data_IF_767645926921
#
_entry.id   IF_767645926921
#
_cell.length_a   1.000
_cell.length_b   1.000
_cell.length_c   1.000
_cell.angle_alpha   90.00
_cell.angle_beta   90.00
_cell.angle_gamma   90.00
#
_symmetry.space_group_name_H-M   'P 1'
#
loop_
_entity.id
_entity.type
_entity.pdbx_description
1 polymer ?
#
# COMPACT_ATOMS: atom_id res chain seq x y z
N UNK A 1 -24.86 -2.39 11.92
CA UNK A 1 -24.75 -2.01 10.48
C UNK A 1 -23.60 -2.36 9.76
N UNK A 2 -23.70 -3.04 8.51
CA UNK A 2 -22.35 -3.27 8.14
C UNK A 2 -22.18 -2.40 6.37
N UNK A 3 -20.95 -2.46 6.26
CA UNK A 3 -20.71 -2.30 4.84
C UNK A 3 -19.83 -2.75 3.86
N UNK A 4 -20.05 -2.97 2.65
CA UNK A 4 -19.10 -3.50 1.39
C UNK A 4 -18.96 -2.54 0.24
N UNK A 5 -17.77 -2.92 -0.11
CA UNK A 5 -17.14 -1.84 -0.66
C UNK A 5 -15.58 -2.58 -1.46
N UNK A 6 -15.12 -1.58 -2.17
CA UNK A 6 -13.55 -1.35 -3.20
C UNK A 6 -13.10 -0.44 -2.58
N UNK A 7 -11.90 -0.81 -2.64
CA UNK A 7 -10.86 0.10 -2.40
C UNK A 7 -9.96 0.25 -4.20
N UNK A 8 -10.04 1.41 -4.70
CA UNK A 8 -9.01 1.74 -6.18
C UNK A 8 -8.09 3.04 -5.47
N UNK A 9 -6.88 2.80 -6.25
CA UNK A 9 -6.03 3.81 -5.84
C UNK A 9 -4.48 2.92 -6.32
N UNK A 10 -3.47 3.76 -6.01
CA UNK A 10 -1.83 3.45 -6.28
C UNK A 10 -1.08 2.79 -5.18
N UNK A 11 -0.35 2.29 -5.10
CA UNK A 11 1.07 2.01 -4.14
C UNK A 11 2.07 2.68 -4.29
N UNK A 12 2.55 2.79 -2.84
CA UNK A 12 4.12 3.41 -3.21
C UNK A 12 5.00 2.50 -2.31
N UNK A 13 6.34 1.76 -2.33
CA UNK A 13 7.56 1.95 -1.54
C UNK A 13 8.43 2.56 -1.21
N UNK A 14 8.63 2.08 -0.07
CA UNK A 14 10.05 3.53 0.52
C UNK A 14 10.49 2.33 1.34
N UNK A 15 11.85 1.90 0.98
CA UNK A 15 12.74 1.33 1.42
C UNK A 15 14.22 1.70 0.82
N UNK A 16 15.19 0.42 0.39
CA UNK A 16 16.24 0.70 0.08
C UNK A 16 16.58 0.95 -1.33
N UNK A 17 15.95 0.68 -2.24
CA UNK A 17 15.80 1.03 -3.80
C UNK A 17 14.64 2.27 -4.05
N UNK A 18 15.21 3.31 -4.99
CA UNK A 18 14.74 4.38 -5.35
C UNK A 18 14.69 5.57 -4.02
N UNK A 19 13.44 6.61 -3.80
CA UNK A 19 13.25 7.85 -3.37
C UNK A 19 13.12 7.19 -1.95
N UNK A 20 14.01 7.47 -0.93
CA UNK A 20 13.67 7.50 0.47
C UNK A 20 12.10 8.44 1.39
N UNK A 21 11.20 9.20 0.09
CA UNK A 21 10.53 9.80 0.31
C UNK A 21 8.62 9.00 -0.13
N UNK A 22 8.06 9.51 0.32
CA UNK A 22 6.46 9.26 -0.57
C UNK A 22 6.52 9.49 -1.67
N UNK A 23 6.26 9.06 -2.84
CA UNK A 23 5.88 9.68 -4.03
C UNK A 23 4.63 10.01 -4.19
N UNK A 24 4.14 11.11 -4.46
CA UNK A 24 2.52 10.91 -4.79
C UNK A 24 2.43 10.01 -6.20
N UNK A 25 1.54 9.18 -6.10
CA UNK A 25 1.52 8.54 -6.98
C UNK A 25 0.36 9.08 -8.22
N UNK A 26 -0.37 9.99 -7.51
CA UNK A 26 -1.57 10.79 -8.60
C UNK A 26 -0.34 12.59 -8.96
N UNK A 27 0.80 12.55 -8.75
CA UNK A 27 1.81 13.48 -9.42
C UNK A 27 3.22 12.94 -9.36
N UNK A 28 3.19 12.39 -11.32
CA UNK A 28 4.43 12.38 -11.78
C UNK A 28 5.26 13.16 -12.64
N UNK A 29 5.76 13.74 -12.27
CA UNK A 29 6.64 14.91 -13.52
C UNK A 29 5.80 16.29 -14.00
N UNK A 30 4.80 17.05 -13.40
CA UNK A 30 4.76 18.30 -13.67
C UNK A 30 3.73 18.40 -14.79
N UNK A 31 2.76 17.65 -14.77
CA UNK A 31 1.26 18.11 -15.63
C UNK A 31 0.01 16.64 -15.91
N UNK A 32 0.22 15.95 -15.34
CA UNK A 32 -0.74 15.00 -15.51
C UNK A 32 -1.17 13.57 -14.78
N UNK A 33 -2.84 13.91 -14.40
CA UNK A 33 -2.86 12.73 -13.57
C UNK A 33 -2.77 11.37 -14.32
N UNK A 34 -1.56 10.34 -14.12
CA UNK A 34 -0.87 9.61 -14.18
C UNK A 34 -2.12 8.47 -13.82
N UNK A 35 -3.22 8.67 -13.19
CA UNK A 35 -4.25 7.36 -13.13
C UNK A 35 -4.68 6.71 -14.14
N UNK A 36 -4.96 7.55 -15.34
CA UNK A 36 -5.50 7.28 -16.51
C UNK A 36 -4.78 6.86 -17.05
N UNK A 37 -3.61 7.53 -17.73
CA UNK A 37 -2.43 6.94 -18.21
C UNK A 37 -1.99 5.95 -17.78
N UNK A 38 -2.08 5.60 -16.78
CA UNK A 38 -1.15 4.07 -16.28
C UNK A 38 -1.60 2.65 -16.23
N UNK A 39 -2.81 2.96 -17.04
CA UNK A 39 -3.83 1.36 -17.14
C UNK A 39 -3.05 1.66 -18.78
N UNK A 40 -2.68 0.67 -18.64
CA UNK A 40 -1.62 0.47 -19.84
C UNK A 40 -0.34 0.39 -19.83
N UNK A 41 0.82 0.96 -19.14
CA UNK A 41 1.95 0.75 -19.32
C UNK A 41 3.17 -0.25 -18.24
N UNK A 42 3.77 -1.00 -18.88
CA UNK A 42 4.37 -1.82 -17.95
C UNK A 42 4.89 -1.59 -16.94
N UNK A 43 5.01 0.03 -15.86
CA UNK A 43 5.56 0.28 -14.44
C UNK A 43 4.23 0.62 -13.91
N UNK A 44 2.72 0.36 -13.83
CA UNK A 44 1.60 0.78 -13.01
C UNK A 44 1.86 0.13 -12.09
N UNK A 45 2.00 1.38 -10.92
CA UNK A 45 1.70 1.05 -9.59
C UNK A 45 0.53 1.49 -9.20
N UNK A 46 -0.45 0.36 -8.84
CA UNK A 46 -1.68 0.25 -8.75
C UNK A 46 -2.17 -0.71 -7.28
N UNK A 47 -2.88 -0.31 -6.82
CA UNK A 47 -3.88 -1.11 -5.54
C UNK A 47 -5.30 -1.19 -5.68
N UNK A 48 -5.70 -2.44 -6.16
CA UNK A 48 -7.15 -3.06 -5.40
C UNK A 48 -7.36 -3.51 -4.25
N UNK A 49 -8.79 -3.75 -3.53
CA UNK A 49 -9.06 -3.78 -2.78
C UNK A 49 -10.39 -4.17 -2.53
N UNK A 50 -10.96 -4.81 -1.89
CA UNK A 50 -12.31 -5.35 -1.23
C UNK A 50 -12.20 -5.07 0.48
N UNK A 51 -13.24 -4.22 0.66
CA UNK A 51 -13.42 -4.02 2.42
C UNK A 51 -14.78 -4.18 2.46
N UNK A 52 -14.33 -4.90 4.06
CA UNK A 52 -16.05 -5.05 5.05
C UNK A 52 -15.72 -4.19 5.92
N UNK A 53 -16.60 -3.80 6.56
CA UNK A 53 -16.91 -2.72 7.81
C UNK A 53 -18.21 -3.25 8.47
N UNK A 54 -18.27 -3.36 9.94
CA UNK A 54 -19.32 -3.39 10.70
C UNK A 54 -18.47 -2.33 11.61
N UNK A 55 -19.88 -1.43 11.61
CA UNK A 55 -19.77 -0.39 12.51
C UNK A 55 -21.49 -0.55 13.74
N UNK A 56 -20.12 -0.33 14.87
CA UNK A 56 -20.55 -0.58 16.12
C UNK A 56 -21.23 0.27 16.79
N UNK A 57 -20.70 1.56 16.58
CA UNK A 57 -21.63 3.10 16.77
C UNK A 57 -20.77 3.69 15.91
N UNK A 58 -21.41 5.16 16.07
CA UNK A 58 -21.21 6.43 15.33
C UNK A 58 -19.37 6.45 15.12
N UNK A 59 -18.67 6.08 16.14
CA UNK A 59 -17.41 6.48 16.31
C UNK A 59 -16.32 5.25 15.86
N UNK A 60 -17.24 3.72 16.22
CA UNK A 60 -15.90 2.75 16.25
C UNK A 60 -17.00 1.70 14.86
N UNK A 61 -15.57 1.52 13.81
CA UNK A 61 -15.95 -0.13 13.34
C UNK A 61 -14.99 -0.63 13.21
N UNK A 62 -15.08 -2.04 12.95
CA UNK A 62 -14.09 -3.11 12.88
C UNK A 62 -14.03 -2.97 11.32
N UNK A 63 -13.16 -3.40 10.37
CA UNK A 63 -12.43 -3.33 9.22
C UNK A 63 -11.72 -4.76 9.08
N UNK A 64 -12.42 -5.61 7.70
CA UNK A 64 -11.41 -6.16 7.18
C UNK A 64 -11.29 -5.64 5.76
N UNK A 65 -10.00 -5.98 4.96
CA UNK A 65 -9.82 -5.56 3.63
C UNK A 65 -9.12 -6.81 3.36
N UNK A 66 -9.21 -7.15 1.50
CA UNK A 66 -8.70 -7.56 1.28
C UNK A 66 -7.53 -6.94 0.43
N UNK A 67 -6.32 -7.08 -0.24
CA UNK A 67 -5.78 -5.65 -0.92
C UNK A 67 -4.64 -6.51 -1.82
N UNK A 68 -4.93 -5.88 -3.67
CA UNK A 68 -3.56 -6.41 -4.31
C UNK A 68 -3.07 -5.59 -4.87
N UNK A 69 -2.05 -5.41 -4.87
CA UNK A 69 -0.83 -4.33 -5.24
C UNK A 69 0.15 -4.66 -6.28
N UNK A 70 0.35 -3.89 -6.85
CA UNK A 70 1.79 -4.31 -7.41
C UNK A 70 2.52 -2.48 -6.77
N UNK A 71 3.86 -2.92 -6.58
CA UNK A 71 4.65 -1.69 -5.70
C UNK A 71 5.69 -2.09 -6.54
N UNK A 72 6.92 -0.88 -6.97
CA UNK A 72 7.85 -0.81 -7.21
C UNK A 72 9.08 0.30 -6.82
N UNK A 73 10.07 0.32 -7.39
CA UNK A 73 11.16 1.58 -7.62
C UNK A 73 12.03 1.59 -8.15
N UNK A 74 12.69 2.84 -8.68
CA UNK A 74 13.77 2.71 -9.52
C UNK A 74 14.80 3.48 -8.68
N UNK A 75 16.12 3.69 -8.73
CA UNK A 75 17.31 4.29 -7.97
C UNK A 75 17.38 5.54 -9.05
N UNK A 76 16.64 5.22 -10.29
CA UNK A 76 17.39 6.05 -11.65
C UNK A 76 15.92 7.54 -11.42
N UNK A 77 15.24 7.33 -10.35
CA UNK A 77 14.17 8.45 -10.15
C UNK A 77 14.94 10.00 -10.02
N UNK A 78 14.23 11.17 -10.50
CA UNK A 78 14.97 12.14 -9.84
C UNK A 78 15.18 12.48 -8.40
N UNK A 79 14.14 11.65 -7.62
CA UNK A 79 14.24 11.76 -6.19
C UNK A 79 14.92 11.14 -5.43
N UNK A 80 15.45 10.36 -6.21
CA UNK A 80 16.43 9.71 -5.37
C UNK A 80 17.80 9.89 -5.34
N UNK A 81 18.45 9.76 -4.31
CA UNK A 81 19.55 10.44 -3.56
C UNK A 81 21.00 9.88 -4.76
N UNK A 82 21.76 10.56 -5.22
CA UNK A 82 23.15 10.26 -5.94
C UNK A 82 23.69 9.02 -6.14
N UNK A 83 24.19 8.75 -4.90
CA UNK A 83 24.75 7.25 -4.79
C UNK A 83 23.65 6.38 -5.08
N UNK A 84 22.19 6.38 -5.00
CA UNK A 84 21.24 5.03 -5.71
C UNK A 84 21.36 5.34 -7.11
N UNK A 85 21.12 6.08 -8.28
CA UNK A 85 21.30 7.03 -9.08
C UNK A 85 22.40 6.33 -9.98
N UNK A 86 23.45 5.97 -9.25
CA UNK A 86 24.99 5.88 -9.66
C UNK A 86 24.61 4.29 -9.39
N UNK A 87 24.21 3.59 -8.63
CA UNK A 87 23.49 2.26 -8.30
C UNK A 87 23.23 1.67 -9.18
N UNK A 88 21.93 2.34 -9.58
CA UNK A 88 20.51 2.36 -10.68
C UNK A 88 20.08 0.83 -10.50
N UNK A 89 20.01 0.69 -9.45
CA UNK A 89 18.97 -0.61 -9.16
C UNK A 89 16.98 -0.60 -9.48
N UNK A 90 16.38 -1.46 -10.08
CA UNK A 90 15.29 -1.14 -9.65
C UNK A 90 14.66 -2.73 -9.50
N UNK A 91 12.98 -2.65 -8.83
CA UNK A 91 12.60 -3.69 -8.61
C UNK A 91 10.72 -3.50 -9.23
N UNK A 92 10.41 -4.60 -9.33
CA UNK A 92 9.07 -4.41 -8.92
C UNK A 92 8.31 -5.94 -8.64
N UNK A 93 7.02 -5.43 -7.81
CA UNK A 93 6.88 -6.78 -6.66
C UNK A 93 5.17 -6.45 -6.55
N UNK A 94 4.71 -7.74 -6.19
CA UNK A 94 3.34 -8.14 -5.93
C UNK A 94 2.79 -8.19 -4.59
N UNK A 95 1.93 -7.67 -4.04
CA UNK A 95 1.66 -7.78 -2.66
C UNK A 95 0.37 -8.37 -2.93
N UNK A 96 -0.43 -9.15 -2.06
CA UNK A 96 -1.56 -9.74 -1.92
C UNK A 96 -1.66 -9.59 -0.01
N UNK A 97 -2.46 -8.83 0.34
CA UNK A 97 -2.78 -8.29 1.24
C UNK A 97 -4.21 -9.00 2.47
N UNK A 98 -3.94 -9.80 3.46
CA UNK A 98 -5.34 -9.52 4.24
C UNK A 98 -5.15 -8.86 5.69
N UNK A 99 -5.98 -7.64 5.65
CA UNK A 99 -5.71 -6.92 7.21
C UNK A 99 -7.30 -7.03 7.96
N UNK A 100 -6.64 -6.97 9.38
CA UNK A 100 -8.09 -6.99 10.24
C UNK A 100 -7.32 -5.64 11.29
N UNK A 101 -8.77 -4.54 11.37
CA UNK A 101 -8.10 -2.98 11.45
C UNK A 101 -9.44 -2.69 12.32
N UNK A 102 -9.13 -1.80 13.68
CA UNK A 102 -10.60 -0.70 13.58
C UNK A 102 -10.17 0.31 13.63
N UNK A 103 -11.47 1.38 13.06
CA UNK A 103 -11.53 2.38 12.27
C UNK A 103 -12.09 3.24 13.52
N UNK A 104 -11.47 4.31 13.44
CA UNK A 104 -11.76 5.69 14.83
C UNK A 104 -12.12 6.55 13.63
N UNK A 105 -13.75 7.26 13.94
CA UNK A 105 -14.07 8.50 13.36
C UNK A 105 -14.29 9.55 14.24
N UNK A 106 -13.51 10.64 14.09
CA UNK A 106 -13.15 11.94 14.84
C UNK A 106 -14.53 12.53 14.60
N UNK A 107 -15.48 12.36 14.20
CA UNK A 107 -16.99 13.07 14.50
C UNK A 107 -18.02 12.10 14.30
N UNK A 108 -19.22 12.32 14.73
CA UNK A 108 -20.16 11.56 14.79
C UNK A 108 -20.39 11.04 13.43
N UNK A 109 -20.42 9.49 13.10
CA UNK A 109 -21.24 9.18 11.89
C UNK A 109 -22.13 8.33 11.81
N UNK A 110 -23.05 8.71 12.11
CA UNK A 110 -24.23 7.80 11.75
C UNK A 110 -24.71 6.99 10.73
N UNK A 111 -24.41 5.81 10.02
CA UNK A 111 -24.57 5.33 8.94
C UNK A 111 -26.11 5.48 8.99
N UNK A 112 -27.25 5.09 10.06
CA UNK A 112 -28.68 5.25 9.57
C UNK A 112 -29.58 6.45 9.70
N UNK A 113 -28.71 7.71 9.63
CA UNK A 113 -28.60 8.92 9.63
C UNK A 113 -28.93 9.52 8.26
N UNK A 114 -30.40 9.77 7.66
CA UNK A 114 -30.62 9.64 6.42
C UNK A 114 -29.80 11.28 5.57
N UNK A 115 -29.56 12.36 6.32
CA UNK A 115 -28.66 13.41 6.41
C UNK A 115 -26.79 12.91 5.50
N UNK A 116 -26.52 14.03 5.35
CA UNK A 116 -24.81 13.90 4.91
C UNK A 116 -24.21 14.15 6.33
N UNK A 117 -23.33 12.68 5.93
CA UNK A 117 -22.62 12.88 7.07
C UNK A 117 -21.20 12.97 6.56
N UNK A 118 -20.33 12.95 7.27
CA UNK A 118 -18.82 13.29 7.14
C UNK A 118 -18.09 13.30 8.45
N UNK A 119 -16.56 12.75 8.28
CA UNK A 119 -15.97 12.56 8.98
C UNK A 119 -14.42 12.32 9.14
N UNK A 120 -13.48 12.86 9.27
CA UNK A 120 -12.08 12.24 8.96
C UNK A 120 -11.95 10.74 10.23
N UNK A 121 -11.10 10.00 9.52
CA UNK A 121 -10.91 9.15 10.36
C UNK A 121 -9.94 8.55 10.57
N UNK A 122 -9.14 7.67 11.45
CA UNK A 122 -7.89 6.83 11.63
C UNK A 122 -8.55 5.23 11.71
N UNK A 123 -7.45 4.24 11.29
CA UNK A 123 -7.78 3.28 11.38
C UNK A 123 -6.37 2.35 11.21
N UNK A 124 -6.10 1.32 12.22
CA UNK A 124 -5.17 0.36 12.87
C UNK A 124 -5.25 -0.93 12.72
N UNK A 125 -4.47 -1.97 12.88
CA UNK A 125 -4.70 -3.37 13.38
C UNK A 125 -3.21 -3.87 12.59
N UNK A 126 -3.63 -4.81 12.27
CA UNK A 126 -2.54 -6.06 11.60
C UNK A 126 -3.08 -6.75 10.30
N UNK A 127 -2.15 -6.41 9.45
CA UNK A 127 -2.16 -7.06 8.01
C UNK A 127 -1.07 -8.39 8.20
N UNK A 128 -1.70 -9.85 7.24
CA UNK A 128 -0.99 -10.51 6.99
C UNK A 128 -0.35 -10.63 5.52
N UNK A 129 0.12 -10.41 4.83
CA UNK A 129 0.85 -10.42 3.36
C UNK A 129 1.55 -11.31 2.68
N UNK A 130 1.35 -11.76 1.36
CA UNK A 130 2.22 -12.55 0.60
C UNK A 130 2.97 -11.78 -0.43
N UNK A 131 4.15 -11.76 -0.70
CA UNK A 131 5.07 -11.34 -1.40
C UNK A 131 5.72 -11.57 -2.44
N UNK A 132 6.56 -11.29 -3.72
CA UNK A 132 7.51 -12.31 -3.96
C UNK A 132 8.94 -12.45 -3.86
N UNK A 133 9.60 -13.53 -3.02
CA UNK A 133 11.16 -13.11 -3.20
C UNK A 133 11.73 -12.65 -3.97
N UNK A 134 12.70 -11.71 -4.47
CA UNK A 134 13.49 -11.06 -5.56
C UNK A 134 15.01 -10.87 -5.29
N UNK A 135 15.90 -11.12 -6.51
CA UNK A 135 17.19 -11.36 -5.80
C UNK A 135 17.76 -10.26 -7.32
N UNK A 136 19.17 -9.67 -7.11
CA UNK A 136 19.71 -9.10 -8.31
C UNK A 136 20.66 -10.39 -8.82
N UNK A 137 20.87 -10.77 -10.24
CA UNK A 137 22.13 -10.83 -10.65
C UNK A 137 23.24 -9.97 -10.63
N UNK A 138 24.45 -10.58 -10.58
CA UNK A 138 25.73 -10.06 -10.71
C UNK A 138 25.56 -9.05 -11.90
N UNK A 139 25.86 -7.79 -12.30
CA UNK A 139 25.74 -7.06 -13.19
C UNK A 139 24.75 -6.76 -13.91
N UNK A 140 23.51 -7.03 -13.31
CA UNK A 140 21.97 -6.55 -13.44
C UNK A 140 21.26 -5.76 -13.09
N UNK A 141 20.60 -4.86 -13.09
CA UNK A 141 20.04 -3.93 -12.94
C UNK A 141 18.73 -4.14 -12.12
N UNK A 142 17.70 -4.65 -12.81
CA UNK A 142 16.41 -5.29 -12.42
C UNK A 142 16.50 -6.28 -11.55
N UNK A 143 15.56 -6.89 -10.83
CA UNK A 143 15.31 -7.56 -9.77
C UNK A 143 14.69 -9.05 -10.51
N UNK A 144 15.05 -10.15 -10.26
CA UNK A 144 14.51 -11.12 -10.66
C UNK A 144 13.54 -11.91 -9.43
N UNK A 145 12.57 -12.23 -10.08
CA UNK A 145 11.35 -12.95 -8.74
C UNK A 145 12.09 -15.07 -8.79
N UNK A 146 12.24 -15.18 -7.71
CA UNK A 146 12.91 -16.75 -7.07
C UNK A 146 11.97 -17.82 -6.72
N UNK A 147 11.04 -16.92 -6.13
CA UNK A 147 9.83 -17.07 -5.02
C UNK A 147 9.08 -16.66 -4.33
N UNK A 148 8.16 -17.21 -3.33
CA UNK A 148 7.16 -15.99 -2.32
C UNK A 148 7.52 -16.17 -0.91
N UNK A 149 7.06 -15.52 -0.02
CA UNK A 149 7.02 -15.50 1.46
C UNK A 149 5.69 -14.39 1.64
N UNK A 150 5.80 -15.08 2.85
CA UNK A 150 4.31 -14.46 4.03
C UNK A 150 5.15 -13.64 5.34
N UNK A 151 4.62 -12.63 5.18
CA UNK A 151 5.12 -11.72 6.76
C UNK A 151 4.01 -10.65 6.84
N UNK A 152 3.93 -10.13 8.21
CA UNK A 152 3.03 -9.58 8.95
C UNK A 152 3.53 -7.82 8.54
N UNK A 153 2.37 -6.99 8.55
CA UNK A 153 2.69 -5.38 9.03
C UNK A 153 1.49 -5.01 9.62
N UNK A 154 2.07 -3.76 10.25
CA UNK A 154 1.04 -2.70 11.18
C UNK A 154 0.37 -1.74 9.95
N UNK A 155 -0.69 -1.92 9.80
CA UNK A 155 -1.57 -0.33 8.92
C UNK A 155 -1.56 0.61 10.03
N UNK A 156 -1.45 1.80 9.41
CA UNK A 156 -1.90 2.97 9.76
C UNK A 156 -2.51 3.92 8.74
N UNK A 157 -3.90 3.93 8.54
CA UNK A 157 -4.43 4.56 7.83
C UNK A 157 -4.77 5.76 8.24
N UNK A 158 -4.53 6.96 7.65
CA UNK A 158 -5.60 8.33 7.97
C UNK A 158 -6.56 7.90 6.39
N UNK A 159 -7.98 9.09 6.57
CA UNK A 159 -9.03 8.94 5.77
C UNK A 159 -9.53 10.19 6.27
N UNK A 160 -10.65 10.41 4.85
CA UNK A 160 -12.12 11.20 4.90
C UNK A 160 -12.87 10.71 4.38
N UNK A 161 -14.24 10.21 4.97
CA UNK A 161 -15.36 9.50 4.47
C UNK A 161 -16.61 10.54 4.62
N UNK A 162 -17.37 10.63 3.31
CA UNK A 162 -18.86 11.11 3.26
C UNK A 162 -19.82 10.51 2.65
N UNK A 163 -20.89 10.23 3.36
CA UNK A 163 -21.96 9.84 2.99
C UNK A 163 -22.88 10.46 2.51
N UNK A 164 -22.90 10.85 0.76
CA UNK A 164 -23.25 11.85 0.26
C UNK A 164 -25.73 11.36 0.14
N UNK A 165 -25.61 9.95 -0.38
CA UNK A 165 -26.67 8.91 -0.26
C UNK A 165 -26.52 8.53 0.85
N UNK A 166 -28.08 7.54 1.68
CA UNK A 166 -28.64 6.44 2.52
C UNK A 166 -27.94 5.74 2.16
N UNK A 167 -27.24 4.99 0.76
CA UNK A 167 -26.64 3.76 1.06
C UNK A 167 -25.23 3.72 0.66
N UNK A 168 -24.69 4.60 -0.06
CA UNK A 168 -23.42 4.75 -0.48
C UNK A 168 -22.36 5.55 0.49
N UNK A 169 -20.89 4.84 0.57
CA UNK A 169 -19.97 6.06 1.56
C UNK A 169 -19.17 6.06 0.42
N UNK A 170 -18.55 7.32 0.10
CA UNK A 170 -17.09 8.00 -0.65
C UNK A 170 -16.28 8.14 0.47
N UNK A 171 -15.05 7.33 0.49
CA UNK A 171 -13.61 7.51 0.59
C UNK A 171 -12.35 8.19 0.36
N UNK A 172 -11.57 8.61 0.82
CA UNK A 172 -10.21 8.88 0.68
C UNK A 172 -9.24 8.49 1.72
N UNK A 173 -8.41 7.63 1.23
CA UNK A 173 -7.41 6.86 2.34
C UNK A 173 -5.88 6.91 1.95
N UNK A 174 -4.87 7.29 2.90
CA UNK A 174 -3.62 6.73 2.50
C UNK A 174 -3.49 6.14 3.69
N UNK A 175 -2.82 4.86 3.30
CA UNK A 175 -2.42 3.62 4.65
C UNK A 175 -0.83 3.60 4.17
N UNK A 176 0.13 3.94 5.24
CA UNK A 176 1.38 3.40 5.42
C UNK A 176 0.99 1.44 6.20
N UNK A 177 1.97 0.96 5.67
CA UNK A 177 2.17 -0.05 5.97
C UNK A 177 3.71 -0.59 6.52
N UNK A 178 3.63 -0.17 7.91
CA UNK A 178 5.12 -1.16 8.31
C UNK A 178 5.37 -2.20 8.12
N UNK A 179 6.00 -2.57 7.56
CA UNK A 179 6.62 -4.26 7.69
C UNK A 179 7.95 -4.39 8.65
N UNK A 180 7.68 -5.87 9.16
CA UNK A 180 8.73 -6.66 9.71
C UNK A 180 10.19 -7.74 8.69
N UNK A 181 10.19 -6.58 7.65
CA UNK A 181 10.84 -7.63 6.75
C UNK A 181 12.03 -6.15 5.39
N UNK A 182 12.45 -6.62 5.74
CA UNK A 182 13.83 -5.77 4.40
C UNK A 182 13.85 -6.77 2.71
N UNK A 183 13.10 -7.29 2.62
CA UNK A 183 13.25 -8.43 1.50
C UNK A 183 11.93 -8.01 0.45
N UNK A 184 11.16 -6.96 0.02
CA UNK A 184 10.36 -6.32 -0.63
C UNK A 184 11.09 -5.93 -1.95
N UNK A 185 12.08 -5.66 -1.61
CA UNK A 185 12.91 -5.15 -2.95
C UNK A 185 13.92 -6.09 -3.54
N UNK A 186 14.07 -7.26 -2.61
CA UNK A 186 15.27 -8.10 -3.02
C UNK A 186 16.61 -8.05 -2.34
N UNK A 187 16.32 -6.99 -1.83
CA UNK A 187 17.99 -6.70 -0.52
C UNK A 187 17.96 -7.46 0.55
N UNK A 188 17.91 -8.94 0.54
CA UNK A 188 18.07 -9.55 1.93
C UNK A 188 19.44 -10.41 2.45
N UNK A 189 20.43 -8.93 3.42
CA UNK A 189 21.90 -9.40 3.60
C UNK A 189 22.22 -10.32 4.40
N UNK A 190 20.92 -11.38 4.79
CA UNK A 190 21.28 -12.77 5.28
C UNK A 190 21.13 -14.31 4.18
N UNK A 191 20.32 -13.94 2.89
CA UNK A 191 20.17 -14.68 1.82
C UNK A 191 21.70 -14.74 0.77
N UNK A 192 22.28 -13.20 0.46
CA UNK A 192 22.81 -13.38 -0.28
C UNK A 192 24.38 -13.47 0.01
N UNK A 193 24.21 -14.02 1.08
CA UNK A 193 26.25 -14.31 1.83
C UNK A 193 25.98 -15.63 1.55
N UNK A 194 25.34 -16.66 1.17
CA UNK A 194 25.38 -18.15 0.90
C UNK A 194 25.46 -18.25 -0.87
N UNK A 195 24.79 -17.62 -1.43
CA UNK A 195 24.76 -17.93 -3.09
C UNK A 195 25.57 -16.91 -3.90
N UNK A 196 26.56 -15.99 -3.47
CA UNK A 196 27.57 -15.41 -4.08
C UNK A 196 28.47 -16.34 -4.85
N UNK A 197 28.88 -16.20 -5.95
CA UNK A 197 29.46 -15.60 -7.00
C UNK A 197 28.34 -15.07 -7.40
N UNK A 198 27.03 -15.46 -8.04
CA UNK A 198 26.39 -15.05 -9.57
C UNK A 198 25.69 -13.77 -8.98
N UNK A 199 25.12 -13.38 -7.16
CA UNK A 199 24.22 -12.55 -7.44
C UNK A 199 25.01 -11.57 -6.63
N UNK A 200 24.52 -10.01 -7.04
CA UNK A 200 25.10 -8.73 -5.99
C UNK A 200 24.90 -8.91 -4.40
N UNK A 201 25.85 -8.37 -3.88
CA UNK A 201 26.01 -8.36 -2.44
C UNK A 201 25.11 -7.49 -2.13
N UNK A 202 24.25 -7.25 -0.57
CA UNK A 202 23.62 -7.10 -0.08
C UNK A 202 24.02 -5.28 -0.18
N UNK A 203 22.67 -4.48 -0.21
CA UNK A 203 22.62 -3.31 -0.11
C UNK A 203 21.69 -2.94 0.61
N UNK A 204 21.68 -1.43 0.98
CA UNK A 204 21.22 -0.42 1.84
C UNK A 204 21.11 -0.85 3.51
N UNK A 205 20.16 -0.46 4.41
CA UNK A 205 20.35 -0.43 5.79
C UNK A 205 19.69 -2.00 6.13
N UNK A 206 20.55 -2.68 6.58
CA UNK A 206 19.97 -3.53 7.66
C UNK A 206 18.94 -3.25 8.68
N UNK A 207 18.85 -2.34 9.15
CA UNK A 207 18.44 -1.52 10.32
C UNK A 207 16.95 -1.15 9.95
N UNK A 208 16.68 -0.93 9.20
CA UNK A 208 15.41 -0.44 8.81
C UNK A 208 14.41 -1.39 7.52
N UNK A 209 13.67 -1.71 8.18
CA UNK A 209 12.36 -2.30 7.45
C UNK A 209 11.75 -1.52 6.35
N UNK A 210 11.39 -2.35 5.10
CA UNK A 210 10.44 -1.50 4.34
C UNK A 210 9.04 -1.81 4.63
N UNK A 211 8.55 -0.48 3.78
CA UNK A 211 7.49 0.13 3.62
C UNK A 211 6.84 0.12 2.68
N UNK A 212 5.46 0.01 2.21
CA UNK A 212 4.55 0.16 1.49
C UNK A 212 3.97 1.50 1.72
N UNK A 213 2.96 1.94 0.97
CA UNK A 213 1.75 3.28 1.25
C UNK A 213 1.04 2.69 -0.09
N UNK A 214 -0.23 2.82 0.17
CA UNK A 214 -1.29 2.46 -0.71
C UNK A 214 -2.12 4.12 -0.22
N UNK A 215 -2.64 4.67 -1.55
CA UNK A 215 -3.67 5.86 -1.69
C UNK A 215 -4.57 5.53 -2.86
N UNK A 216 -5.94 6.17 -2.34
CA UNK A 216 -7.16 6.00 -2.89
C UNK A 216 -8.10 6.56 -2.59
N UNK A 217 -9.53 5.87 -2.89
CA UNK A 217 -10.74 6.12 -3.13
C UNK A 217 -11.46 5.21 -2.57
N UNK A 218 -12.00 5.11 -1.61
CA UNK A 218 -13.04 3.97 -1.44
C UNK A 218 -14.56 4.23 -2.06
N UNK A 219 -15.25 3.27 -2.05
CA UNK A 219 -16.44 3.32 -2.18
C UNK A 219 -17.45 1.96 -1.90
N UNK A 220 -18.22 2.73 -0.60
CA UNK A 220 -18.87 1.23 0.49
C UNK A 220 -20.18 1.46 -0.13
N UNK A 221 -21.00 0.28 0.14
CA UNK A 221 -22.69 0.08 -0.03
C UNK A 221 -22.85 -0.10 1.41
N UNK A 222 -23.84 0.18 2.05
CA UNK A 222 -24.51 -0.04 3.24
C UNK A 222 -25.26 -0.76 3.38
N UNK A 223 -25.23 -1.91 3.93
CA UNK A 223 -26.54 -2.97 4.18
C UNK A 223 -26.83 -3.40 5.65
N UNK A 224 -27.79 -3.90 5.93
CA UNK A 224 -28.19 -4.61 7.02
C UNK A 224 -29.51 -4.37 7.64
N UNK A 225 -30.49 -4.66 8.79
CA UNK A 225 -31.53 -3.88 9.26
C UNK A 225 -31.75 -2.39 9.62
N UNK A 226 -32.30 -2.20 9.06
CA UNK A 226 -33.26 -0.57 9.76
C UNK A 226 -34.11 -1.17 10.53
N UNK A 227 -33.55 -0.58 11.86
CA UNK A 227 -34.24 -0.94 12.83
C UNK A 227 -35.23 0.52 12.84
#
# INVERSE_FOLDING_TARGET
NNEIGVFIGGSNYIGDVGPTTYINPFKYNGSRLKLLETIGTETTFYSLGLIYRKNFNSRISARFKINYANIGSDDKMPSSDLYRQERGKSFQNTILEYGLGIDFNFIDFDVLDSSIQMTPYINTGISLFSSNLLRYKKGISSAEKYGSFYNYSIPITIGYKIKPFQSFIIGFEITANATFTDNLDGNDPHENAIIAPLYDEAFGSTLSNDWYVFSGITLTYLFGNKK
#
